data_IF_427497813952
#
_entry.id   IF_427497813952
#
_cell.length_a   1.000
_cell.length_b   1.000
_cell.length_c   1.000
_cell.angle_alpha   90.00
_cell.angle_beta   90.00
_cell.angle_gamma   90.00
#
_symmetry.space_group_name_H-M   'P 1'
#
loop_
_entity.id
_entity.type
_entity.pdbx_description
1 polymer ?
#
# COMPACT_ATOMS: atom_id res chain seq x y z
N UNK A 1 2.09 -1.85 -14.32
CA UNK A 1 2.85 -1.24 -12.35
C UNK A 1 1.86 -1.28 -11.86
N UNK A 2 1.49 -0.19 -11.94
CA UNK A 2 0.45 0.14 -10.78
C UNK A 2 -0.24 -1.05 -10.37
N UNK A 3 -0.88 -1.94 -11.24
CA UNK A 3 -2.08 -2.83 -11.16
C UNK A 3 -1.46 -3.98 -10.39
N UNK A 4 -0.37 -4.63 -10.95
CA UNK A 4 0.59 -5.14 -10.08
C UNK A 4 0.96 -4.88 -8.40
N UNK A 5 1.04 -3.48 -8.16
CA UNK A 5 0.70 -3.07 -6.83
C UNK A 5 -0.39 -3.19 -6.31
N UNK A 6 -1.77 -2.91 -6.71
CA UNK A 6 -2.52 -3.09 -6.54
C UNK A 6 -3.59 -4.41 -6.11
N UNK A 7 -2.55 -5.41 -6.38
CA UNK A 7 -2.91 -7.38 -6.61
C UNK A 7 -1.99 -7.30 -5.06
N UNK A 8 -1.35 -6.79 -4.48
CA UNK A 8 -0.59 -6.87 -2.97
C UNK A 8 -1.47 -7.00 -1.66
N UNK A 9 -1.84 -7.74 -1.10
CA UNK A 9 -2.44 -7.27 0.30
C UNK A 9 -1.70 -6.42 1.16
N UNK A 10 -2.61 -5.98 2.17
CA UNK A 10 -1.36 -4.76 2.98
C UNK A 10 -0.87 -5.45 4.19
N UNK A 11 -0.77 -6.88 4.38
CA UNK A 11 0.23 -7.04 4.99
C UNK A 11 1.84 -7.22 4.49
N UNK A 12 0.81 -7.79 2.97
CA UNK A 12 2.53 -7.50 1.70
C UNK A 12 3.32 -6.44 2.05
N UNK A 13 2.45 -5.37 1.69
CA UNK A 13 2.36 -3.98 1.36
C UNK A 13 3.12 -3.61 2.57
N UNK A 14 3.09 -3.96 4.17
CA UNK A 14 3.61 -3.12 5.15
C UNK A 14 5.14 -3.93 5.09
N UNK A 15 5.48 -5.24 5.04
CA UNK A 15 6.18 -5.75 4.63
C UNK A 15 7.36 -5.56 3.67
N UNK A 16 6.84 -5.46 2.62
CA UNK A 16 7.48 -4.82 1.55
C UNK A 16 7.93 -3.58 1.94
N UNK A 17 7.44 -2.32 2.23
CA UNK A 17 7.45 -1.28 2.84
C UNK A 17 8.48 -1.21 3.50
N UNK A 18 8.70 -2.00 4.68
CA UNK A 18 10.09 -2.12 5.84
C UNK A 18 11.15 -2.57 5.07
N UNK A 19 11.04 -3.55 4.49
CA UNK A 19 12.44 -4.05 3.48
C UNK A 19 13.19 -2.63 2.87
N UNK A 20 12.21 -2.04 2.15
CA UNK A 20 12.38 -0.93 1.11
C UNK A 20 12.70 0.82 2.07
N UNK A 21 12.44 0.57 3.51
CA UNK A 21 12.61 1.55 4.45
C UNK A 21 14.32 1.52 4.75
N UNK A 22 14.62 0.07 5.08
CA UNK A 22 15.95 -0.10 5.27
C UNK A 22 17.19 0.19 4.16
N UNK A 23 16.45 -0.03 2.97
CA UNK A 23 17.49 0.02 1.93
C UNK A 23 17.37 1.57 1.66
N UNK A 24 16.52 2.69 1.74
CA UNK A 24 16.53 3.76 1.81
C UNK A 24 17.04 4.22 2.84
N UNK A 25 17.08 4.00 3.97
CA UNK A 25 17.86 4.61 4.82
C UNK A 25 19.19 4.71 5.32
N UNK A 26 20.05 3.75 4.52
CA UNK A 26 21.15 3.30 3.56
C UNK A 26 21.70 4.10 2.79
N UNK A 27 21.79 5.48 2.69
CA UNK A 27 22.14 6.51 1.09
C UNK A 27 23.52 5.63 0.73
N UNK A 28 23.10 5.19 -0.89
CA UNK A 28 24.24 5.27 -1.12
C UNK A 28 24.03 6.30 -2.58
N UNK A 29 24.97 6.43 -3.31
CA UNK A 29 25.13 7.48 -4.07
C UNK A 29 24.77 6.08 -5.77
N UNK A 30 23.94 5.20 -6.11
CA UNK A 30 23.81 4.19 -6.91
C UNK A 30 22.52 4.01 -7.62
N UNK A 31 22.47 3.57 -8.98
CA UNK A 31 21.25 3.10 -9.54
C UNK A 31 20.32 2.36 -8.67
N UNK A 32 20.50 1.39 -7.59
CA UNK A 32 20.05 0.69 -7.13
C UNK A 32 19.31 1.26 -5.62
N UNK A 33 19.78 2.14 -5.10
CA UNK A 33 19.35 3.34 -4.08
C UNK A 33 18.64 4.40 -4.89
N UNK A 34 18.60 4.78 -6.14
CA UNK A 34 17.77 5.49 -6.57
C UNK A 34 16.52 4.59 -6.86
N UNK A 35 16.32 3.19 -7.43
CA UNK A 35 15.27 2.51 -7.45
C UNK A 35 15.03 1.86 -6.39
N UNK A 36 15.23 1.68 -5.39
CA UNK A 36 14.92 1.25 -3.70
C UNK A 36 13.83 2.47 -3.50
N UNK A 37 14.63 4.06 -3.83
CA UNK A 37 13.56 4.89 -3.39
C UNK A 37 11.71 5.11 -3.88
N UNK A 38 12.35 5.11 -5.12
CA UNK A 38 11.13 4.93 -6.08
C UNK A 38 10.54 3.80 -5.69
N UNK A 39 10.72 2.53 -5.38
CA UNK A 39 9.75 1.42 -5.38
C UNK A 39 9.33 1.79 -3.85
N UNK A 40 9.93 2.20 -2.91
CA UNK A 40 9.14 2.79 -1.81
C UNK A 40 8.29 3.77 -1.21
N UNK A 41 8.44 4.67 -2.74
CA UNK A 41 7.10 5.71 -3.08
C UNK A 41 5.97 4.96 -3.57
N UNK A 42 6.50 3.96 -4.22
CA UNK A 42 5.36 3.66 -4.98
C UNK A 42 4.62 2.98 -3.86
N UNK A 43 4.85 2.01 -2.82
CA UNK A 43 4.62 1.02 -1.99
C UNK A 43 3.54 2.07 -0.88
N UNK A 44 4.06 3.26 -0.91
CA UNK A 44 3.76 4.36 0.18
C UNK A 44 3.03 4.78 -0.21
N UNK A 45 2.36 5.13 -2.24
CA UNK A 45 1.41 5.71 -2.35
C UNK A 45 -0.14 4.94 -2.27
N UNK A 46 0.37 3.64 -2.19
CA UNK A 46 -0.77 2.50 -2.61
C UNK A 46 -0.85 2.64 -1.22
N UNK A 47 -0.12 2.38 -0.08
CA UNK A 47 -1.03 2.02 1.46
C UNK A 47 -1.80 3.39 1.90
N UNK A 48 -1.13 4.95 1.70
CA UNK A 48 -1.86 6.23 1.96
C UNK A 48 -3.22 5.99 0.87
N UNK A 49 -3.21 5.47 -0.42
CA UNK A 49 -4.17 5.25 -0.67
C UNK A 49 -5.55 4.77 -0.45
N UNK A 50 -4.79 3.19 0.24
CA UNK A 50 -5.46 2.43 1.33
C UNK A 50 -6.34 2.95 2.29
N UNK A 51 -5.45 3.73 2.95
CA UNK A 51 -6.44 4.49 4.19
C UNK A 51 -7.18 5.44 3.71
N UNK A 52 -7.17 6.42 2.78
CA UNK A 52 -7.86 7.21 2.24
C UNK A 52 -9.07 6.53 2.00
N UNK A 53 -9.21 5.30 1.30
CA UNK A 53 -10.22 4.74 1.04
C UNK A 53 -10.78 4.40 2.13
N UNK A 54 -10.31 3.66 2.62
CA UNK A 54 -11.01 2.90 4.36
C UNK A 54 -11.70 3.67 4.78
N UNK A 55 -11.17 4.88 4.82
CA UNK A 55 -11.64 6.42 5.82
C UNK A 55 -12.52 6.40 5.60
N UNK A 56 -12.73 7.01 3.99
CA UNK A 56 -14.18 7.40 2.91
C UNK A 56 -15.40 6.55 3.02
N UNK A 57 -14.86 5.28 3.26
CA UNK A 57 -15.81 3.81 3.45
C UNK A 57 -16.19 4.08 4.70
N UNK A 58 -15.23 4.27 5.62
CA UNK A 58 -16.00 4.25 7.23
C UNK A 58 -17.14 5.40 7.31
N UNK A 59 -16.92 6.55 6.80
CA UNK A 59 -17.42 7.46 6.89
C UNK A 59 -18.93 7.63 6.07
N UNK A 60 -19.01 6.90 4.90
CA UNK A 60 -19.96 6.70 4.35
C UNK A 60 -20.93 5.50 4.91
N UNK A 61 -20.52 4.64 5.74
CA UNK A 61 -21.10 3.35 5.65
C UNK A 61 -21.34 2.72 7.42
N UNK A 62 -20.47 3.90 8.21
CA UNK A 62 -20.74 3.62 9.45
C UNK A 62 -19.96 2.38 10.03
N UNK A 63 -19.69 1.64 10.99
CA UNK A 63 -19.24 0.51 11.50
C UNK A 63 -20.13 -0.57 10.92
N UNK A 64 -21.24 -0.19 10.40
CA UNK A 64 -22.00 -1.81 9.81
C UNK A 64 -21.54 -1.25 8.24
N UNK A 65 -20.53 -1.94 7.91
CA UNK A 65 -20.11 -2.11 6.61
C UNK A 65 -21.02 -3.45 6.08
N UNK A 66 -21.95 -3.46 5.39
CA UNK A 66 -22.52 -4.56 5.26
C UNK A 66 -21.71 -5.78 4.33
N UNK A 67 -22.08 -6.96 4.34
CA UNK A 67 -21.01 -8.02 4.48
C UNK A 67 -20.45 -7.76 2.84
N UNK A 68 -21.23 -7.63 2.04
CA UNK A 68 -21.03 -7.27 0.61
C UNK A 68 -19.83 -6.50 -0.16
N UNK A 69 -19.85 -5.20 1.27
CA UNK A 69 -18.73 -4.30 0.70
C UNK A 69 -17.56 -4.74 1.70
N UNK A 70 -16.89 -5.71 2.80
CA UNK A 70 -16.40 -6.56 2.76
C UNK A 70 -15.96 -7.29 1.75
N UNK A 71 -17.03 -8.32 1.22
CA UNK A 71 -16.21 -8.86 -0.29
C UNK A 71 -15.71 -8.09 -1.18
N UNK A 72 -16.00 -7.16 -1.33
CA UNK A 72 -15.42 -5.76 -2.41
C UNK A 72 -13.85 -5.55 -1.35
N UNK A 73 -13.58 -5.41 -0.30
CA UNK A 73 -12.52 -5.38 0.56
C UNK A 73 -11.70 -6.89 -0.13
N UNK A 74 -11.90 -7.63 -0.01
CA UNK A 74 -11.68 -9.29 -0.49
C UNK A 74 -11.43 -9.34 -1.72
N UNK A 75 -12.18 -8.45 -2.79
CA UNK A 75 -11.74 -8.45 -3.94
C UNK A 75 -10.47 -8.30 -4.52
N UNK A 76 -10.13 -6.71 -3.77
CA UNK A 76 -9.00 -5.79 -4.16
C UNK A 76 -7.51 -6.38 -3.14
N UNK A 77 -7.73 -7.57 -2.66
CA UNK A 77 -6.81 -8.83 -1.79
C UNK A 77 -6.24 -9.04 -2.82
#
# INVERSE_FOLDING_TARGET
MADRLLDFDEASLAALQEKYLKKVSDFTPTREWERAVIVYFMINSVRVKNKIFNERLAEKYGKDTPAIVRNLLKVVK
#
